data_IF_281005951114
#
_entry.id   IF_281005951114
#
_cell.length_a   1.000
_cell.length_b   1.000
_cell.length_c   1.000
_cell.angle_alpha   90.00
_cell.angle_beta   90.00
_cell.angle_gamma   90.00
#
_symmetry.space_group_name_H-M   'P 1'
#
loop_
_entity.id
_entity.type
_entity.pdbx_description
1 polymer ?
#
# COMPACT_ATOMS: atom_id res chain seq x y z
N UNK A 1 -2.57 -9.14 14.86
CA UNK A 1 -2.88 -8.71 13.24
C UNK A 1 -1.14 -8.69 12.77
N UNK A 2 -0.44 -9.18 11.96
CA UNK A 2 0.71 -9.43 11.11
C UNK A 2 0.33 -8.54 10.21
N UNK A 3 1.19 -7.61 9.73
CA UNK A 3 1.14 -6.95 8.02
C UNK A 3 2.85 -7.40 7.72
N UNK A 4 2.70 -8.35 6.26
CA UNK A 4 3.72 -8.82 5.75
C UNK A 4 3.92 -7.65 4.98
N UNK A 5 5.07 -7.29 5.18
CA UNK A 5 6.13 -6.26 4.71
C UNK A 5 6.72 -6.72 3.25
N UNK A 6 6.74 -6.61 2.07
CA UNK A 6 7.11 -6.96 0.99
C UNK A 6 8.64 -5.91 0.48
N UNK A 7 8.00 -4.74 0.41
CA UNK A 7 8.95 -3.52 0.04
C UNK A 7 8.82 -2.21 1.01
N UNK A 8 10.01 -1.71 1.33
CA UNK A 8 10.28 -0.13 1.11
C UNK A 8 10.89 0.87 0.67
N UNK A 9 10.25 1.84 0.32
CA UNK A 9 11.42 2.82 -0.37
C UNK A 9 10.62 4.86 -0.57
N UNK A 10 11.78 5.49 -0.55
CA UNK A 10 11.20 6.64 -0.61
C UNK A 10 10.42 6.80 -1.93
N UNK A 11 9.75 7.54 -2.77
CA UNK A 11 9.36 7.83 -3.60
C UNK A 11 9.44 9.38 -4.40
N UNK A 12 8.51 9.32 -5.64
CA UNK A 12 9.90 10.25 -6.44
C UNK A 12 9.28 11.43 -6.44
N UNK A 13 7.91 11.95 -5.43
CA UNK A 13 7.93 13.10 -5.10
C UNK A 13 8.35 13.91 -3.83
N UNK A 14 8.46 15.03 -3.83
CA UNK A 14 8.88 15.89 -2.61
C UNK A 14 8.50 15.69 -1.38
N UNK A 15 8.81 16.48 -0.42
CA UNK A 15 9.14 16.46 0.86
C UNK A 15 9.03 15.18 1.54
N UNK A 16 9.32 13.93 1.91
CA UNK A 16 9.37 13.09 2.08
C UNK A 16 8.16 11.96 2.05
N UNK A 17 7.74 11.97 0.51
CA UNK A 17 6.98 10.58 0.10
C UNK A 17 7.81 9.06 0.26
N UNK A 18 7.08 8.27 0.50
CA UNK A 18 7.75 7.14 1.00
C UNK A 18 6.28 6.31 0.63
N UNK A 19 6.71 4.97 0.42
CA UNK A 19 5.46 3.69 0.00
C UNK A 19 6.44 2.52 1.00
N UNK A 20 5.46 1.84 1.03
CA UNK A 20 5.27 0.55 1.90
C UNK A 20 4.28 -0.55 1.29
N UNK A 21 4.74 -1.13 0.47
CA UNK A 21 4.62 -2.87 0.30
C UNK A 21 4.10 -3.54 1.10
N UNK A 22 2.63 -4.38 0.97
CA UNK A 22 2.47 -5.46 1.83
C UNK A 22 1.82 -6.55 0.97
N UNK A 23 2.17 -7.47 1.11
CA UNK A 23 1.93 -8.73 0.61
C UNK A 23 -0.08 -9.04 0.42
N UNK A 24 -0.33 -9.43 -0.43
CA UNK A 24 -1.73 -9.33 -0.83
C UNK A 24 -2.05 -10.51 -0.01
N UNK A 25 -3.51 -10.51 0.29
CA UNK A 25 -3.94 -11.10 0.78
C UNK A 25 -5.80 -11.15 0.60
N UNK A 26 -6.45 -12.34 1.08
CA UNK A 26 -8.34 -12.18 0.47
C UNK A 26 -8.83 -10.54 0.88
N UNK A 27 -9.79 -10.50 -0.18
CA UNK A 27 -10.19 -9.00 -0.05
C UNK A 27 -10.64 -8.53 1.50
N UNK A 28 -11.46 -8.99 1.97
CA UNK A 28 -11.67 -8.46 3.48
C UNK A 28 -10.69 -8.83 4.37
N UNK A 29 -9.21 -9.07 4.45
CA UNK A 29 -8.23 -9.28 5.23
C UNK A 29 -7.68 -7.98 4.87
N UNK A 30 -7.70 -7.67 3.61
CA UNK A 30 -6.74 -6.74 2.58
C UNK A 30 -7.03 -5.34 2.87
N UNK A 31 -8.48 -5.16 3.26
CA UNK A 31 -9.22 -3.90 3.82
C UNK A 31 -9.00 -3.87 5.04
N UNK A 32 -8.82 -4.72 5.68
CA UNK A 32 -8.48 -4.55 7.23
C UNK A 32 -7.04 -4.07 7.81
N UNK A 33 -6.12 -5.00 7.19
CA UNK A 33 -4.78 -4.73 6.69
C UNK A 33 -4.54 -3.02 6.22
N UNK A 34 -5.25 -2.61 5.07
CA UNK A 34 -4.95 -1.29 4.79
C UNK A 34 -5.57 -0.19 6.09
N UNK A 35 -6.56 -0.25 6.75
CA UNK A 35 -6.83 0.51 7.39
C UNK A 35 -5.76 0.82 9.21
N UNK A 36 -5.20 -0.67 9.26
CA UNK A 36 -4.05 -0.86 10.25
C UNK A 36 -2.68 -0.22 9.46
N UNK A 37 -2.42 0.08 8.44
CA UNK A 37 -1.42 0.29 8.23
C UNK A 37 -1.88 1.74 7.93
N UNK A 38 -2.64 2.36 7.59
CA UNK A 38 -2.75 4.00 7.65
C UNK A 38 -2.72 4.07 9.27
N UNK A 39 -3.16 3.32 10.28
CA UNK A 39 -2.93 4.06 11.34
C UNK A 39 -1.58 3.72 12.12
N UNK A 40 -0.91 2.58 11.63
CA UNK A 40 0.58 2.36 12.55
C UNK A 40 1.31 3.79 12.11
N UNK A 41 1.41 4.28 10.31
CA UNK A 41 2.35 4.97 9.97
C UNK A 41 2.05 5.95 10.22
N UNK A 42 0.82 6.27 10.75
CA UNK A 42 0.10 7.77 11.38
C UNK A 42 0.68 7.82 12.88
N UNK A 43 0.66 6.42 13.83
CA UNK A 43 1.30 6.76 15.05
C UNK A 43 3.01 7.02 15.34
N UNK A 44 3.30 5.99 13.91
CA UNK A 44 5.25 5.59 14.46
C UNK A 44 5.35 7.64 13.57
N UNK A 45 4.55 8.31 12.99
CA UNK A 45 4.88 9.55 12.62
C UNK A 45 4.77 10.25 13.94
N UNK A 46 3.97 10.15 13.74
CA UNK A 46 3.35 11.48 15.82
C UNK A 46 4.23 10.96 16.85
N UNK A 47 4.86 9.32 16.84
CA UNK A 47 5.88 9.08 17.81
C UNK A 47 7.31 9.56 17.57
N UNK A 48 7.53 9.65 16.71
CA UNK A 48 8.88 10.63 15.80
C UNK A 48 8.56 12.27 15.61
N UNK A 49 7.66 12.61 16.14
CA UNK A 49 7.51 14.33 16.31
C UNK A 49 7.41 14.37 14.64
N UNK A 50 6.69 13.96 13.61
CA UNK A 50 6.43 13.97 12.38
C UNK A 50 4.92 13.98 12.43
N UNK A 51 4.38 14.08 11.06
CA UNK A 51 2.92 13.85 10.58
C UNK A 51 2.79 13.42 9.15
N UNK A 52 2.16 12.22 9.26
CA UNK A 52 1.99 11.33 7.55
C UNK A 52 0.28 11.42 7.46
N UNK A 53 0.44 12.16 6.14
CA UNK A 53 -0.62 11.94 5.41
C UNK A 53 -0.99 11.36 3.84
N UNK A 54 -2.15 10.61 3.66
CA UNK A 54 -2.50 9.82 2.80
C UNK A 54 -3.46 10.34 1.42
N UNK A 55 -3.21 12.38 1.97
CA UNK A 55 -3.76 13.12 0.62
C UNK A 55 -3.66 12.35 -0.76
N UNK A 56 -4.04 12.59 -1.51
CA UNK A 56 -3.56 12.04 -3.15
C UNK A 56 -2.93 13.21 -3.81
N UNK A 57 -2.67 14.34 -3.43
CA UNK A 57 -1.86 15.74 -3.81
C UNK A 57 -1.70 16.55 -2.85
N UNK A 58 -1.00 16.18 -1.81
CA UNK A 58 -0.79 17.34 -0.43
C UNK A 58 0.30 18.57 -1.35
N UNK A 59 1.04 18.37 -2.82
CA UNK A 59 2.00 19.71 -2.46
C UNK A 59 1.93 19.98 -4.63
N UNK A 60 1.59 21.24 -5.15
CA UNK A 60 0.87 21.41 -6.34
C UNK A 60 2.72 21.45 -6.80
N UNK A 61 2.51 20.97 -8.28
CA UNK A 61 3.09 20.76 -9.40
C UNK A 61 4.56 19.49 -8.99
N UNK A 62 3.94 18.96 -7.80
CA UNK A 62 5.13 17.62 -7.71
C UNK A 62 4.01 15.82 -7.92
N UNK A 63 5.16 14.87 -7.85
CA UNK A 63 4.09 13.92 -7.74
C UNK A 63 2.94 13.60 -6.32
N UNK A 64 1.51 12.81 -6.64
CA UNK A 64 0.54 12.85 -6.07
C UNK A 64 1.37 11.25 -5.70
N UNK A 65 0.02 10.84 -4.44
CA UNK A 65 0.32 9.73 -3.59
C UNK A 65 -0.68 9.26 -3.94
N UNK A 66 -0.58 7.79 -4.88
CA UNK A 66 -1.84 6.48 -5.87
C UNK A 66 -1.77 5.68 -4.39
N UNK A 67 -2.48 4.93 -4.63
CA UNK A 67 -2.77 3.46 -4.12
C UNK A 67 -2.98 2.65 -4.80
N UNK A 68 -2.31 2.25 -5.52
CA UNK A 68 -2.49 0.79 -6.74
C UNK A 68 -2.99 -0.54 -6.12
N UNK A 69 -4.26 -1.05 -7.11
CA UNK A 69 -4.74 -1.91 -6.67
C UNK A 69 -4.56 -3.40 -7.23
N UNK A 70 -3.75 -4.31 -6.63
CA UNK A 70 -3.72 -4.97 -7.75
C UNK A 70 -4.82 -6.62 -7.54
N UNK A 71 -5.17 -6.58 -8.45
CA UNK A 71 -6.63 -7.78 -7.88
C UNK A 71 -6.50 -9.37 -8.79
N UNK A 72 -6.56 -10.15 -8.22
CA UNK A 72 -6.91 -11.52 -8.76
C UNK A 72 -8.30 -12.01 -8.39
N UNK A 73 -8.68 -12.88 -9.55
CA UNK A 73 -9.73 -13.69 -9.03
C UNK A 73 -9.10 -15.19 -8.91
N UNK A 74 -9.76 -16.47 -7.93
CA UNK A 74 -9.34 -17.43 -7.67
C UNK A 74 -10.92 -18.44 -7.46
N UNK A 75 -10.39 -19.74 -8.26
CA UNK A 75 -11.50 -21.27 -7.93
C UNK A 75 -10.70 -22.06 -7.25
N UNK A 76 -10.94 -21.81 -5.98
CA UNK A 76 -9.85 -22.60 -5.12
C UNK A 76 -8.45 -22.82 -5.13
N UNK A 77 -7.27 -23.19 -5.67
CA UNK A 77 -6.34 -23.08 -5.81
C UNK A 77 -5.29 -22.72 -7.44
N UNK A 78 -6.80 -22.54 -8.03
CA UNK A 78 -6.94 -21.94 -9.27
C UNK A 78 -7.05 -20.68 -10.01
N UNK A 79 -6.15 -19.91 -10.66
CA UNK A 79 -5.98 -18.70 -10.35
C UNK A 79 -6.80 -18.25 -11.92
N UNK A 80 -7.89 -17.35 -11.95
CA UNK A 80 -8.26 -17.29 -13.31
C UNK A 80 -8.16 -16.20 -14.03
N UNK A 81 -7.60 -15.00 -13.49
CA UNK A 81 -7.43 -13.95 -13.97
C UNK A 81 -5.94 -13.69 -14.97
N UNK A 82 -4.60 -15.10 -14.09
CA UNK A 82 -3.62 -15.02 -14.78
C UNK A 82 -2.85 -16.67 -14.83
N UNK A 83 -2.33 -16.71 -16.13
CA UNK A 83 -1.59 -18.28 -16.02
C UNK A 83 -0.19 -18.02 -14.99
N UNK A 84 0.02 -16.59 -14.19
CA UNK A 84 1.17 -16.77 -13.63
C UNK A 84 1.01 -16.55 -11.96
N UNK A 85 1.33 -16.51 -10.92
CA UNK A 85 0.99 -16.45 -9.53
C UNK A 85 0.29 -14.73 -9.27
N UNK A 86 0.79 -13.93 -10.26
CA UNK A 86 0.58 -12.65 -9.69
C UNK A 86 0.72 -11.71 -11.23
N UNK A 87 -0.19 -10.81 -11.66
CA UNK A 87 -0.45 -10.10 -12.60
C UNK A 87 0.08 -8.64 -12.25
N UNK A 88 1.13 -8.68 -12.37
CA UNK A 88 1.64 -7.01 -12.26
C UNK A 88 1.14 -6.17 -13.50
N UNK A 89 0.62 -5.53 -12.65
CA UNK A 89 -0.14 -4.07 -14.05
C UNK A 89 0.30 -3.00 -12.81
N UNK A 90 1.52 -2.49 -13.28
CA UNK A 90 2.27 -1.02 -12.91
C UNK A 90 1.16 0.23 -13.21
#
# INVERSE_FOLDING_TARGET
>A
MVLHVECHHHEVGGPGQSEIDLRFAPLKQMADHTLWYKYIVKNVAKNHGKSATFMPKPVYADNGSGMHVHQSIWKGSKPLICWKQICWIK
#
